data_IF_372033401452
#
_entry.id   IF_372033401452
#
_cell.length_a   1.000
_cell.length_b   1.000
_cell.length_c   1.000
_cell.angle_alpha   90.00
_cell.angle_beta   90.00
_cell.angle_gamma   90.00
#
_symmetry.space_group_name_H-M   'P 1'
#
loop_
_entity.id
_entity.type
_entity.pdbx_description
1 polymer ?
#
# COMPACT_ATOMS: atom_id res chain seq x y z
N UNK A 1 8.01 59.27 -39.02
CA UNK A 1 6.80 58.45 -38.51
C UNK A 1 7.27 56.83 -39.01
N UNK A 2 7.24 56.21 -37.95
CA UNK A 2 7.32 54.77 -38.56
C UNK A 2 6.29 53.88 -37.50
N UNK A 3 5.15 53.11 -37.99
CA UNK A 3 4.05 52.70 -37.01
C UNK A 3 4.16 51.29 -37.72
N UNK A 4 5.24 49.80 -37.26
CA UNK A 4 4.93 48.66 -37.83
C UNK A 4 3.69 47.93 -37.00
N UNK A 5 2.60 47.39 -37.32
CA UNK A 5 1.55 46.50 -37.26
C UNK A 5 2.10 45.24 -37.12
N UNK A 6 2.78 44.81 -36.09
CA UNK A 6 2.54 43.58 -35.18
C UNK A 6 1.85 42.52 -35.88
N UNK A 7 1.99 41.55 -36.35
CA UNK A 7 0.48 40.67 -36.70
C UNK A 7 0.24 39.85 -35.50
N UNK A 8 -1.03 39.77 -34.74
CA UNK A 8 -1.20 39.43 -33.83
C UNK A 8 -1.17 37.62 -34.28
N UNK A 9 -0.14 37.16 -33.55
CA UNK A 9 0.10 35.73 -33.70
C UNK A 9 -0.91 34.71 -32.94
N UNK A 10 -1.78 33.69 -33.71
CA UNK A 10 -3.09 33.13 -33.45
C UNK A 10 -2.89 32.19 -32.21
N UNK A 11 -3.56 32.24 -31.14
CA UNK A 11 -4.02 31.37 -29.96
C UNK A 11 -3.97 30.23 -30.98
N UNK A 12 -3.40 29.01 -30.14
CA UNK A 12 -3.30 27.82 -31.08
C UNK A 12 -4.32 27.10 -30.52
N UNK A 13 -5.81 26.84 -31.12
CA UNK A 13 -6.72 25.55 -30.73
C UNK A 13 -6.02 24.42 -31.09
N UNK A 14 -5.47 23.22 -29.97
CA UNK A 14 -5.46 21.86 -30.32
C UNK A 14 -6.82 21.36 -31.85
N UNK A 15 -5.81 20.39 -32.71
CA UNK A 15 -6.24 20.62 -33.06
C UNK A 15 -7.57 18.67 -33.58
N UNK A 16 -9.13 18.64 -33.82
CA UNK A 16 -10.05 17.92 -33.92
C UNK A 16 -9.17 16.66 -33.86
N UNK A 17 -8.18 16.22 -34.58
CA UNK A 17 -7.06 14.80 -34.97
C UNK A 17 -6.61 14.43 -33.65
N UNK A 18 -5.97 15.94 -33.06
CA UNK A 18 -5.64 15.84 -31.37
C UNK A 18 -5.92 15.15 -30.21
N UNK A 19 -7.63 16.19 -31.01
CA UNK A 19 -8.86 16.07 -29.82
C UNK A 19 -9.53 14.66 -29.74
N UNK A 20 -9.58 13.63 -31.00
CA UNK A 20 -10.05 12.29 -30.46
C UNK A 20 -8.89 11.30 -30.87
N UNK A 21 -7.39 11.56 -30.53
CA UNK A 21 -6.29 10.75 -30.17
C UNK A 21 -6.31 9.85 -29.30
N UNK A 22 -5.44 8.85 -30.03
CA UNK A 22 -5.71 7.76 -28.61
C UNK A 22 -5.09 8.03 -26.90
N UNK A 23 -3.87 8.79 -26.88
CA UNK A 23 -3.18 9.25 -25.68
C UNK A 23 -4.53 10.21 -24.98
N UNK A 24 -5.63 11.26 -25.41
CA UNK A 24 -6.32 11.59 -24.64
C UNK A 24 -7.44 10.90 -24.66
N UNK A 25 -8.02 9.74 -25.84
CA UNK A 25 -8.99 8.69 -25.00
C UNK A 25 -8.40 7.96 -23.79
N UNK A 26 -6.92 7.28 -24.23
CA UNK A 26 -6.31 6.31 -22.94
C UNK A 26 -6.20 7.50 -21.35
N UNK A 27 -6.08 8.84 -21.17
CA UNK A 27 -6.53 9.68 -20.46
C UNK A 27 -7.71 9.85 -19.90
N UNK A 28 -8.30 10.07 -20.63
CA UNK A 28 -10.23 10.05 -20.39
C UNK A 28 -10.63 8.48 -19.40
N UNK A 29 -9.54 7.37 -20.07
CA UNK A 29 -10.23 5.68 -19.30
C UNK A 29 -9.50 5.76 -18.27
N UNK A 30 -8.60 6.17 -18.09
CA UNK A 30 -7.90 6.37 -16.82
C UNK A 30 -8.11 7.12 -15.66
N UNK A 31 -8.60 8.50 -15.94
CA UNK A 31 -9.13 9.33 -14.77
C UNK A 31 -10.37 8.65 -14.45
N UNK A 32 -11.38 7.88 -15.56
CA UNK A 32 -12.54 7.54 -15.03
C UNK A 32 -12.09 6.09 -14.00
N UNK A 33 -11.40 5.60 -14.54
CA UNK A 33 -10.73 4.21 -13.43
C UNK A 33 -10.26 4.69 -12.32
N UNK A 34 -9.53 6.23 -12.09
CA UNK A 34 -9.06 6.49 -10.73
C UNK A 34 -10.16 7.02 -10.12
N UNK A 35 -11.43 7.76 -10.55
CA UNK A 35 -12.39 7.83 -9.89
C UNK A 35 -13.37 6.51 -9.56
N UNK A 36 -13.44 5.62 -9.94
CA UNK A 36 -14.43 4.42 -9.49
C UNK A 36 -12.96 3.64 -8.02
N UNK A 37 -11.62 3.76 -8.18
CA UNK A 37 -10.88 3.37 -7.56
C UNK A 37 -10.47 4.21 -6.03
N UNK A 38 -10.84 5.23 -6.31
CA UNK A 38 -10.89 6.41 -5.20
C UNK A 38 -12.45 6.14 -4.49
N UNK A 39 -12.95 5.59 -4.91
CA UNK A 39 -14.70 6.08 -4.67
C UNK A 39 -14.60 4.60 -3.60
N UNK A 40 -13.96 3.80 -4.04
CA UNK A 40 -14.04 2.09 -3.32
C UNK A 40 -13.26 2.58 -2.30
N UNK A 41 -11.71 3.79 -2.03
CA UNK A 41 -11.35 4.06 -0.46
C UNK A 41 -11.91 4.71 0.04
N UNK A 42 -13.31 5.44 -0.19
CA UNK A 42 -14.57 6.28 0.29
C UNK A 42 -13.64 7.74 0.12
N UNK A 43 -12.64 7.87 -0.63
CA UNK A 43 -12.06 9.42 -1.01
C UNK A 43 -12.72 10.25 -1.71
N UNK A 44 -13.41 10.15 -2.55
CA UNK A 44 -13.95 10.61 -3.74
C UNK A 44 -15.86 10.32 -3.20
N UNK A 45 -16.34 9.92 -2.23
CA UNK A 45 -17.65 9.99 -1.87
C UNK A 45 -18.84 11.03 -2.22
N UNK A 46 -19.59 11.16 -1.60
CA UNK A 46 -20.58 12.51 -2.08
C UNK A 46 -20.56 13.42 -3.11
N UNK A 47 -19.69 12.76 -4.04
CA UNK A 47 -19.68 13.85 -5.90
C UNK A 47 -18.50 14.39 -5.65
N UNK A 48 -17.96 14.64 -4.25
CA UNK A 48 -16.47 15.21 -4.26
C UNK A 48 -15.30 15.03 -4.79
N UNK A 49 -13.92 15.77 -4.39
CA UNK A 49 -12.64 15.56 -5.07
C UNK A 49 -13.07 15.85 -6.48
N UNK A 50 -11.72 15.49 -7.46
CA UNK A 50 -11.60 15.79 -8.58
C UNK A 50 -9.85 14.99 -8.68
N UNK A 51 -9.88 14.36 -9.81
CA UNK A 51 -8.77 14.14 -10.66
C UNK A 51 -8.04 14.62 -12.06
N UNK A 52 -7.30 14.90 -11.94
CA UNK A 52 -6.65 16.15 -13.12
C UNK A 52 -5.13 14.94 -13.42
N UNK A 53 -5.22 14.87 -14.89
CA UNK A 53 -4.08 14.52 -15.72
C UNK A 53 -3.71 14.73 -16.95
N UNK A 54 -2.47 15.36 -16.69
CA UNK A 54 -2.11 15.74 -18.28
C UNK A 54 -1.37 15.00 -18.72
N UNK A 55 -1.88 14.85 -20.19
CA UNK A 55 -2.31 13.71 -21.26
C UNK A 55 -0.82 13.42 -21.37
N UNK A 56 -0.35 12.35 -21.20
CA UNK A 56 1.04 11.72 -21.87
C UNK A 56 1.28 11.07 -22.91
N UNK A 57 1.22 12.58 -23.87
CA UNK A 57 1.37 12.32 -25.24
C UNK A 57 3.34 12.48 -26.00
N UNK A 58 3.84 11.67 -25.94
CA UNK A 58 5.27 12.04 -26.25
C UNK A 58 5.86 13.03 -27.40
N UNK A 59 4.75 12.91 -28.57
CA UNK A 59 4.83 13.64 -29.45
C UNK A 59 4.64 15.25 -29.35
N UNK A 60 3.94 15.63 -28.55
CA UNK A 60 3.53 16.91 -28.46
C UNK A 60 4.55 17.53 -26.71
N UNK A 61 5.28 18.67 -26.72
CA UNK A 61 5.93 19.28 -25.96
C UNK A 61 5.41 19.08 -24.22
N UNK A 62 6.01 18.73 -23.44
CA UNK A 62 5.42 18.63 -22.09
C UNK A 62 4.25 20.12 -21.55
N UNK A 63 4.90 21.37 -22.42
CA UNK A 63 4.27 22.73 -22.63
C UNK A 63 2.94 22.72 -22.83
N UNK A 64 2.91 21.59 -24.16
CA UNK A 64 1.34 22.33 -24.66
C UNK A 64 0.68 21.01 -24.92
N UNK A 65 0.81 19.75 -24.33
CA UNK A 65 -0.05 19.06 -23.70
C UNK A 65 -1.35 19.19 -23.19
N UNK A 66 -2.10 18.31 -23.72
CA UNK A 66 -3.74 18.71 -23.12
C UNK A 66 -4.21 18.12 -21.44
N UNK A 67 -5.33 18.86 -20.49
CA UNK A 67 -5.12 18.47 -19.61
C UNK A 67 -6.82 17.25 -19.65
N UNK A 68 -6.80 16.64 -18.91
CA UNK A 68 -7.87 15.72 -18.44
C UNK A 68 -8.43 16.42 -17.22
N UNK A 69 -9.84 16.42 -16.77
CA UNK A 69 -10.14 16.75 -15.73
C UNK A 69 -11.58 16.06 -15.43
N UNK A 70 -11.90 14.96 -14.23
CA UNK A 70 -12.97 14.44 -13.55
C UNK A 70 -14.54 15.31 -13.77
N UNK A 71 -15.49 15.61 -13.58
CA UNK A 71 -16.45 16.62 -13.43
C UNK A 71 -16.61 16.90 -12.30
N UNK A 72 -17.20 17.81 -11.47
CA UNK A 72 -17.80 18.15 -10.37
C UNK A 72 -19.25 17.94 -10.67
N UNK A 73 -19.54 17.74 -9.26
CA UNK A 73 -21.34 17.18 -8.91
C UNK A 73 -21.81 16.19 -9.45
N UNK A 74 -20.74 15.05 -10.41
CA UNK A 74 -21.30 13.65 -10.46
C UNK A 74 -20.66 12.50 -9.69
N UNK A 75 -21.13 11.20 -9.72
CA UNK A 75 -21.37 10.56 -9.37
C UNK A 75 -19.85 9.79 -9.87
N UNK A 76 -18.85 9.88 -8.89
CA UNK A 76 -17.53 9.28 -9.17
C UNK A 76 -17.37 8.35 -9.70
N UNK A 77 -17.96 6.50 -8.92
CA UNK A 77 -18.05 5.88 -9.14
C UNK A 77 -18.95 4.72 -10.30
N UNK A 78 -19.67 5.76 -11.07
CA UNK A 78 -20.24 5.98 -12.76
C UNK A 78 -19.53 6.40 -13.34
N UNK A 79 -18.72 6.93 -13.52
CA UNK A 79 -17.91 7.94 -14.33
C UNK A 79 -17.51 6.93 -15.16
N UNK A 80 -17.36 7.36 -16.96
CA UNK A 80 -16.99 6.92 -18.34
C UNK A 80 -16.31 8.23 -18.59
N UNK A 81 -15.56 7.77 -19.78
CA UNK A 81 -14.53 8.42 -20.52
C UNK A 81 -15.00 9.75 -21.16
N UNK A 82 -16.43 9.32 -21.24
CA UNK A 82 -16.96 10.67 -22.07
C UNK A 82 -17.38 11.93 -21.19
N UNK A 83 -17.45 11.44 -20.18
CA UNK A 83 -17.91 12.09 -18.86
C UNK A 83 -17.03 13.07 -18.53
N UNK A 84 -15.72 13.08 -18.91
CA UNK A 84 -14.10 13.70 -18.64
C UNK A 84 -14.57 15.28 -19.58
N UNK A 85 -13.62 16.33 -18.53
CA UNK A 85 -13.12 17.30 -19.73
C UNK A 85 -11.80 17.54 -20.12
N UNK A 86 -11.75 18.09 -21.03
CA UNK A 86 -10.48 18.51 -22.01
C UNK A 86 -10.24 20.05 -21.83
N UNK A 87 -9.16 20.07 -21.74
CA UNK A 87 -8.88 21.52 -21.40
C UNK A 87 -6.83 21.93 -22.29
N UNK A 88 -6.93 23.10 -23.14
CA UNK A 88 -5.57 22.79 -23.21
C UNK A 88 -4.69 23.39 -21.64
N UNK A 89 -3.13 23.01 -22.28
CA UNK A 89 -2.07 23.83 -20.86
C UNK A 89 -2.54 25.00 -20.34
N UNK A 90 -2.97 25.84 -20.98
CA UNK A 90 -3.30 27.78 -20.41
C UNK A 90 -4.96 27.06 -19.72
N UNK A 91 -5.58 26.27 -19.68
CA UNK A 91 -6.49 25.83 -18.65
C UNK A 91 -7.50 26.30 -19.50
N UNK A 92 -7.55 26.68 -20.68
CA UNK A 92 -8.53 26.36 -21.61
C UNK A 92 -9.48 25.60 -22.19
N UNK A 93 -10.98 25.52 -21.82
CA UNK A 93 -11.83 24.24 -22.07
C UNK A 93 -11.60 23.95 -23.45
N UNK A 94 -11.55 23.12 -24.20
CA UNK A 94 -11.70 22.52 -25.52
C UNK A 94 -12.70 21.40 -25.84
N UNK A 95 -12.70 20.48 -25.10
CA UNK A 95 -13.93 19.59 -25.15
C UNK A 95 -14.95 19.61 -23.35
N UNK A 96 -15.88 19.35 -23.64
CA UNK A 96 -16.52 19.29 -22.36
C UNK A 96 -18.06 18.31 -22.63
N UNK A 97 -18.33 17.48 -21.61
CA UNK A 97 -19.36 16.63 -21.26
C UNK A 97 -20.64 17.23 -21.54
N UNK A 98 -21.61 16.50 -22.28
CA UNK A 98 -22.97 17.18 -23.15
C UNK A 98 -23.74 16.98 -21.24
N UNK A 99 -24.15 18.77 -20.82
CA UNK A 99 -25.10 19.02 -19.55
C UNK A 99 -25.72 17.64 -19.58
N UNK A 100 -25.83 16.84 -18.64
CA UNK A 100 -26.73 16.11 -17.54
C UNK A 100 -27.95 17.01 -17.51
N UNK A 101 -29.63 16.90 -17.43
CA UNK A 101 -30.28 17.50 -17.20
C UNK A 101 -30.65 17.56 -15.49
N UNK A 102 -30.95 18.36 -14.50
CA UNK A 102 -31.28 18.50 -13.49
C UNK A 102 -30.40 17.86 -12.69
N UNK A 103 -29.51 17.90 -11.49
CA UNK A 103 -29.99 19.20 -10.21
C UNK A 103 -28.56 19.63 -10.35
N UNK A 104 -27.65 19.56 -11.20
CA UNK A 104 -26.59 20.29 -10.65
C UNK A 104 -26.38 21.96 -10.79
N UNK A 105 -25.63 22.44 -9.92
CA UNK A 105 -25.80 23.65 -10.08
C UNK A 105 -24.01 24.77 -9.56
N UNK A 106 -23.51 25.83 -10.18
CA UNK A 106 -22.39 26.26 -9.57
C UNK A 106 -22.04 27.08 -8.82
N UNK A 107 -20.63 27.25 -8.15
CA UNK A 107 -21.10 28.42 -6.70
C UNK A 107 -19.50 29.51 -7.19
N UNK A 108 -19.89 30.13 -6.17
CA UNK A 108 -18.66 31.65 -6.10
C UNK A 108 -18.63 32.16 -4.99
N UNK A 109 -17.14 32.34 -4.64
CA UNK A 109 -15.65 33.27 -3.59
C UNK A 109 -16.29 34.13 -2.71
N UNK A 110 -15.82 33.89 -1.07
CA UNK A 110 -15.62 34.65 -0.25
C UNK A 110 -15.57 33.70 0.78
N UNK A 111 -13.90 33.97 1.94
CA UNK A 111 -12.67 34.28 1.78
C UNK A 111 -11.82 34.09 3.14
N UNK A 112 -10.72 33.99 3.21
CA UNK A 112 -9.09 33.58 4.16
C UNK A 112 -8.88 32.57 4.54
N UNK A 113 -7.83 32.14 5.49
CA UNK A 113 -6.63 31.86 5.61
C UNK A 113 -5.71 31.60 6.21
N UNK A 114 -4.02 30.82 6.32
CA UNK A 114 -3.70 29.76 6.54
C UNK A 114 -2.91 29.40 7.61
N UNK A 115 -2.81 28.16 8.37
CA UNK A 115 -2.00 27.38 9.22
C UNK A 115 -0.78 26.08 8.85
N UNK A 116 -0.92 24.90 9.70
CA UNK A 116 0.46 24.09 8.89
C UNK A 116 0.22 22.39 9.99
N UNK A 117 0.80 21.40 9.43
CA UNK A 117 0.78 19.99 10.19
C UNK A 117 2.36 19.67 9.83
N UNK A 118 2.75 18.69 10.56
CA UNK A 118 4.05 17.94 10.73
C UNK A 118 3.67 16.34 11.44
N UNK A 119 4.89 15.89 10.57
CA UNK A 119 4.81 14.06 10.98
C UNK A 119 6.09 13.55 10.56
N UNK A 120 7.00 13.00 11.29
CA UNK A 120 8.25 12.56 11.31
C UNK A 120 8.37 11.10 11.13
N UNK A 121 9.18 10.21 10.89
CA UNK A 121 10.13 8.78 11.36
C UNK A 121 8.67 7.60 11.07
N UNK A 122 8.18 7.88 10.29
CA UNK A 122 7.40 6.60 9.47
C UNK A 122 7.34 6.20 8.31
N UNK A 123 7.51 4.89 8.22
CA UNK A 123 7.87 4.54 7.16
C UNK A 123 7.18 4.74 5.07
N UNK A 124 6.47 5.25 5.60
CA UNK A 124 5.36 5.68 4.86
C UNK A 124 5.93 7.23 4.30
N UNK A 125 6.22 7.64 4.72
CA UNK A 125 7.29 8.99 4.30
C UNK A 125 8.26 8.72 3.05
N UNK A 126 8.72 7.70 2.93
CA UNK A 126 9.99 7.10 1.78
C UNK A 126 8.70 7.22 0.62
N UNK A 127 7.07 6.76 0.62
CA UNK A 127 6.72 7.35 -0.96
C UNK A 127 6.53 8.89 -0.91
N UNK A 128 6.72 9.83 -0.51
CA UNK A 128 6.62 10.89 -0.60
C UNK A 128 8.18 11.48 -1.66
N UNK A 129 7.77 12.65 -2.64
CA UNK A 129 8.73 12.83 -3.79
C UNK A 129 9.52 13.74 -2.21
N UNK A 130 11.24 13.08 -2.35
CA UNK A 130 12.19 14.41 -1.81
C UNK A 130 11.94 13.84 -0.45
N UNK A 131 11.73 12.65 0.17
CA UNK A 131 11.70 12.59 1.73
C UNK A 131 12.34 11.11 1.73
N UNK A 132 13.41 10.59 3.13
CA UNK A 132 13.40 9.57 3.61
C UNK A 132 13.12 9.43 4.70
N UNK A 133 13.05 8.13 5.43
CA UNK A 133 12.95 7.60 6.31
C UNK A 133 12.94 8.89 7.65
N UNK A 134 13.89 8.97 7.42
CA UNK A 134 14.12 10.03 8.59
C UNK A 134 13.81 11.86 8.79
N UNK A 135 13.83 12.49 7.61
CA UNK A 135 13.17 13.19 7.23
C UNK A 135 11.86 13.61 7.67
N UNK A 136 11.64 14.66 7.94
CA UNK A 136 10.80 15.71 8.67
C UNK A 136 9.91 16.12 7.73
N UNK A 137 8.38 15.53 7.43
CA UNK A 137 7.43 15.84 6.77
C UNK A 137 6.42 16.59 7.06
N UNK A 138 6.24 17.69 6.47
CA UNK A 138 5.51 19.13 6.65
C UNK A 138 4.70 19.30 5.79
N UNK A 139 3.12 19.57 5.96
CA UNK A 139 2.19 19.84 5.32
C UNK A 139 1.16 20.58 5.44
N UNK A 140 1.24 22.36 4.79
CA UNK A 140 0.90 23.13 5.17
C UNK A 140 -0.66 22.49 4.73
N UNK A 141 -1.60 23.62 6.08
CA UNK A 141 -2.87 23.50 6.17
C UNK A 141 -3.61 24.90 5.79
N UNK A 142 -3.73 25.06 4.38
CA UNK A 142 -4.70 26.27 4.22
C UNK A 142 -5.70 26.14 4.54
N UNK A 143 -6.63 27.59 5.17
CA UNK A 143 -8.26 27.63 5.53
C UNK A 143 -8.92 26.79 4.32
N UNK A 144 -9.74 26.44 4.50
CA UNK A 144 -11.05 26.47 3.12
C UNK A 144 -11.51 27.71 3.48
N UNK A 145 -11.88 28.21 2.21
CA UNK A 145 -12.88 29.14 1.45
C UNK A 145 -13.91 28.65 1.31
N UNK A 146 -15.34 28.75 1.67
CA UNK A 146 -16.58 28.16 0.89
C UNK A 146 -16.74 27.59 -0.37
N UNK A 147 -15.37 27.88 -1.41
CA UNK A 147 -15.20 28.04 -3.09
C UNK A 147 -14.16 28.10 -3.69
N UNK A 148 -13.59 26.96 -4.45
CA UNK A 148 -12.47 26.56 -4.83
C UNK A 148 -11.50 27.18 -5.40
N UNK A 149 -11.96 28.30 -6.38
CA UNK A 149 -11.33 29.59 -7.06
C UNK A 149 -10.29 29.96 -6.53
N UNK A 150 -10.61 30.50 -4.81
CA UNK A 150 -10.13 31.71 -3.79
C UNK A 150 -9.17 30.76 -3.62
N UNK A 151 -8.78 29.46 -3.30
CA UNK A 151 -7.99 28.41 -2.87
C UNK A 151 -6.51 28.82 -3.58
N UNK A 152 -6.75 29.26 -4.78
CA UNK A 152 -5.62 29.76 -6.10
C UNK A 152 -4.11 30.26 -5.04
N UNK A 153 -4.51 31.25 -4.98
CA UNK A 153 -3.56 32.46 -4.03
C UNK A 153 -2.77 31.70 -2.33
N UNK A 154 -3.46 31.60 -1.77
CA UNK A 154 -2.82 30.69 -0.71
C UNK A 154 -2.39 28.68 -0.67
N UNK A 155 -2.71 28.20 -2.06
CA UNK A 155 -2.50 27.42 -2.51
C UNK A 155 -0.87 28.04 -2.73
N UNK A 156 -1.03 28.29 -4.08
CA UNK A 156 0.61 28.92 -4.35
C UNK A 156 1.56 29.54 -3.97
N UNK A 157 1.17 30.53 -2.40
CA UNK A 157 2.21 30.86 -1.45
C UNK A 157 2.10 29.57 -0.69
N UNK A 158 1.33 29.04 -0.10
CA UNK A 158 2.05 27.56 0.38
C UNK A 158 3.05 26.25 -0.55
N UNK A 159 2.44 26.19 -1.35
CA UNK A 159 3.94 25.89 -2.57
C UNK A 159 5.11 26.48 -2.85
N UNK A 160 5.31 28.00 -2.66
CA UNK A 160 6.06 28.33 -2.99
C UNK A 160 6.80 28.41 -1.18
N UNK A 161 5.88 28.62 -0.63
CA UNK A 161 6.71 29.04 0.63
C UNK A 161 7.08 26.87 1.64
N UNK A 162 7.01 25.86 0.87
CA UNK A 162 6.84 24.72 1.18
C UNK A 162 7.40 24.22 -0.34
N UNK A 163 8.66 24.37 -0.91
CA UNK A 163 8.95 23.47 -2.36
C UNK A 163 9.38 22.52 -2.17
N UNK A 164 9.11 21.29 -1.01
CA UNK A 164 9.35 20.06 -0.88
C UNK A 164 8.00 19.35 -0.72
N UNK A 165 7.09 20.32 -0.35
CA UNK A 165 5.37 19.79 -0.32
C UNK A 165 5.18 19.21 -1.59
N UNK A 166 4.68 18.07 -1.74
CA UNK A 166 3.97 17.88 -2.96
C UNK A 166 2.33 17.39 -2.31
N UNK A 167 1.58 17.80 -1.13
CA UNK A 167 0.03 18.08 -1.06
C UNK A 167 0.07 19.49 -0.01
N UNK A 168 -1.19 19.57 0.09
CA UNK A 168 -1.57 20.67 1.04
C UNK A 168 -3.53 20.20 1.40
N UNK A 169 -2.82 20.32 2.95
CA UNK A 169 -4.43 20.15 3.76
C UNK A 169 -5.38 21.52 3.51
N UNK A 170 -6.52 20.85 3.29
CA UNK A 170 -7.18 22.68 3.01
C UNK A 170 -8.58 22.08 4.20
N UNK A 171 -8.51 23.04 5.54
CA UNK A 171 -9.01 22.63 6.98
C UNK A 171 -10.31 22.17 6.70
N UNK A 172 -10.99 21.30 7.21
CA UNK A 172 -12.72 20.89 7.15
C UNK A 172 -12.90 20.51 5.48
N UNK A 173 -12.15 20.90 4.98
CA UNK A 173 -12.49 20.25 3.20
C UNK A 173 -12.10 18.90 3.05
N UNK A 174 -10.17 18.71 2.73
CA UNK A 174 -9.86 17.82 2.31
C UNK A 174 -7.86 18.21 2.08
N UNK A 175 -7.67 16.86 0.99
CA UNK A 175 -6.32 17.66 0.57
C UNK A 175 -5.68 17.99 -0.48
N UNK A 176 -5.21 18.52 -1.45
CA UNK A 176 -4.56 18.39 -2.85
C UNK A 176 -3.05 17.46 -2.54
N UNK A 177 -3.17 16.72 -3.81
CA UNK A 177 -1.93 16.16 -4.06
C UNK A 177 -1.58 16.01 -5.48
N UNK A 178 -0.18 15.83 -5.65
CA UNK A 178 0.48 16.34 -6.83
C UNK A 178 1.76 15.26 -6.91
N UNK A 179 2.01 15.39 -8.30
CA UNK A 179 3.21 14.27 -8.55
C UNK A 179 3.56 14.24 -10.32
N UNK A 180 5.26 13.84 -10.75
CA UNK A 180 5.70 13.73 -12.02
C UNK A 180 4.21 13.47 -12.53
N UNK A 181 3.75 12.28 -12.43
CA UNK A 181 3.11 11.03 -13.09
C UNK A 181 1.32 10.82 -12.20
N UNK A 182 0.91 10.21 -12.68
CA UNK A 182 -1.06 9.85 -11.46
C UNK A 182 -0.32 8.96 -11.16
N UNK A 183 0.79 7.94 -11.09
CA UNK A 183 1.63 7.13 -10.58
C UNK A 183 2.27 7.44 -9.24
N UNK A 184 3.04 8.65 -9.67
CA UNK A 184 3.39 9.55 -8.16
C UNK A 184 2.39 10.21 -7.44
N UNK A 185 1.51 10.79 -7.92
CA UNK A 185 0.35 11.54 -7.49
C UNK A 185 -0.33 10.42 -6.45
N UNK A 186 -0.67 9.28 -7.31
CA UNK A 186 -1.33 8.38 -6.65
C UNK A 186 -0.80 7.72 -5.62
N UNK A 187 0.25 7.36 -5.37
CA UNK A 187 0.94 6.44 -4.36
C UNK A 187 1.31 7.52 -3.20
N UNK A 188 1.88 8.60 -3.58
CA UNK A 188 1.30 10.19 -2.83
C UNK A 188 1.12 10.24 -1.71
N UNK A 189 -0.73 9.70 -2.56
CA UNK A 189 -1.91 10.05 -1.99
C UNK A 189 -2.35 8.87 -0.92
N UNK A 190 -1.93 7.62 -1.33
CA UNK A 190 -1.85 6.42 -0.05
C UNK A 190 -1.22 6.54 0.84
N UNK A 191 0.19 7.22 0.27
CA UNK A 191 1.38 7.51 1.65
C UNK A 191 0.44 8.89 2.78
N UNK A 192 0.05 9.38 2.31
CA UNK A 192 -0.80 11.05 3.05
C UNK A 192 -1.80 10.34 3.51
N UNK A 193 -2.86 9.98 2.90
CA UNK A 193 -3.68 9.34 3.22
C UNK A 193 -3.35 8.04 4.55
N UNK A 194 -2.35 7.45 4.52
CA UNK A 194 -2.05 6.41 5.88
C UNK A 194 -1.24 6.99 7.11
N UNK A 195 -0.21 8.01 6.50
CA UNK A 195 0.03 8.90 7.40
C UNK A 195 -0.76 9.57 8.48
N UNK A 196 -1.53 10.61 8.03
CA UNK A 196 -2.77 11.41 8.43
C UNK A 196 -3.64 10.36 9.56
N UNK A 197 -3.85 9.17 8.74
CA UNK A 197 -4.54 8.36 9.80
C UNK A 197 -4.18 7.80 11.04
N UNK A 198 -2.30 7.57 10.95
CA UNK A 198 -1.54 6.90 11.61
C UNK A 198 -1.50 7.81 12.80
N UNK A 199 -1.53 9.26 12.40
CA UNK A 199 -0.91 10.42 13.31
C UNK A 199 -2.13 10.59 14.00
N UNK A 200 -3.39 10.41 13.57
CA UNK A 200 -4.71 11.04 14.66
C UNK A 200 -4.94 9.78 15.62
N UNK A 201 -4.65 8.30 14.80
CA UNK A 201 -4.67 7.52 16.10
C UNK A 201 -3.26 7.03 17.08
N UNK A 202 -2.54 8.31 16.75
CA UNK A 202 -1.49 8.28 17.33
C UNK A 202 -2.14 9.12 18.73
N UNK A 203 -2.29 10.31 18.18
CA UNK A 203 -2.48 11.31 18.99
C UNK A 203 -3.73 10.41 20.06
N UNK A 204 -5.19 9.79 19.24
CA UNK A 204 -5.86 9.47 20.09
C UNK A 204 -5.39 8.29 20.76
N UNK A 205 -4.73 7.49 21.22
CA UNK A 205 -3.36 6.82 21.65
C UNK A 205 -2.88 7.64 22.79
N UNK A 206 -2.80 8.85 22.93
CA UNK A 206 -1.71 9.75 23.92
C UNK A 206 -0.25 9.56 23.40
N UNK A 207 -0.34 9.69 22.24
CA UNK A 207 1.37 9.54 21.68
C UNK A 207 1.94 10.43 20.24
N UNK A 208 2.78 11.02 20.75
CA UNK A 208 3.24 12.31 20.05
C UNK A 208 4.04 12.01 18.82
N UNK A 209 2.74 12.25 17.29
CA UNK A 209 3.51 11.75 16.63
C UNK A 209 3.95 12.42 15.06
N UNK A 210 4.75 13.25 15.56
CA UNK A 210 6.06 14.46 15.48
C UNK A 210 7.21 14.04 15.84
N UNK A 211 7.05 13.05 17.24
CA UNK A 211 8.37 12.88 17.49
C UNK A 211 9.06 11.58 17.79
N UNK A 212 9.93 10.65 17.08
CA UNK A 212 11.20 9.82 16.95
C UNK A 212 10.20 8.86 18.71
N UNK A 213 9.72 8.94 19.45
CA UNK A 213 9.67 8.65 20.61
C UNK A 213 8.65 7.21 20.87
N UNK A 214 7.82 7.33 19.84
CA UNK A 214 7.20 6.20 19.20
C UNK A 214 7.27 4.76 18.82
N UNK A 215 8.55 5.29 18.32
CA UNK A 215 9.64 3.77 18.30
C UNK A 215 10.05 3.67 19.52
N UNK A 216 10.40 1.73 20.16
CA UNK A 216 10.88 1.53 20.99
C UNK A 216 12.52 1.83 21.42
N UNK A 217 12.90 3.22 21.35
CA UNK A 217 14.28 3.92 21.69
C UNK A 217 14.30 5.57 23.10
N UNK A 218 14.04 5.33 23.94
CA UNK A 218 14.47 6.24 24.90
C UNK A 218 14.51 6.26 26.22
N UNK A 219 14.73 5.00 27.12
CA UNK A 219 14.19 4.74 28.20
C UNK A 219 15.05 5.50 29.04
N UNK A 220 15.81 6.00 28.92
CA UNK A 220 16.90 6.80 29.86
C UNK A 220 16.44 8.27 30.72
N UNK A 221 15.93 9.05 29.86
CA UNK A 221 15.61 10.04 30.11
C UNK A 221 14.49 10.35 31.18
N UNK A 222 13.64 10.05 31.27
CA UNK A 222 12.28 10.42 31.68
C UNK A 222 12.08 10.14 32.82
N UNK A 223 13.04 9.30 33.90
CA UNK A 223 13.36 8.75 35.01
C UNK A 223 13.52 10.20 36.18
N UNK A 224 14.09 11.50 35.51
CA UNK A 224 14.12 12.61 36.27
C UNK A 224 13.04 13.54 36.42
N UNK A 225 12.16 13.65 35.67
CA UNK A 225 11.10 14.68 35.36
C UNK A 225 10.00 14.65 36.00
N UNK A 226 9.57 13.09 36.73
CA UNK A 226 7.86 12.56 37.24
C UNK A 226 8.20 13.41 38.82
N UNK A 227 9.33 13.31 39.74
CA UNK A 227 9.29 13.87 41.22
C UNK A 227 8.75 14.97 41.23
N UNK A 228 7.55 15.40 41.09
CA UNK A 228 6.84 16.61 41.55
C UNK A 228 5.51 16.47 41.99
N UNK A 229 4.88 16.53 43.31
CA UNK A 229 3.74 16.44 44.07
C UNK A 229 2.66 16.87 43.68
N UNK A 230 1.85 16.53 42.70
CA UNK A 230 0.21 16.69 42.43
C UNK A 230 -0.72 15.92 42.33
N UNK A 231 -1.65 15.88 43.43
CA UNK A 231 -2.56 14.91 43.57
C UNK A 231 -3.16 14.14 42.79
N UNK A 232 -2.81 13.25 43.83
CA UNK A 232 -3.52 12.09 43.07
C UNK A 232 -5.15 11.87 43.58
N UNK A 233 -5.26 11.01 42.11
CA UNK A 233 -6.65 10.45 41.84
C UNK A 233 -6.53 9.05 41.16
N UNK A 234 -7.85 8.45 42.24
CA UNK A 234 -7.70 7.06 41.98
C UNK A 234 -8.57 6.21 40.92
N UNK A 235 -8.25 6.44 39.52
CA UNK A 235 -8.48 5.63 39.06
C UNK A 235 -7.43 4.04 38.53
N UNK A 236 -7.99 3.07 38.84
CA UNK A 236 -7.07 2.04 38.65
C UNK A 236 -6.48 1.85 37.27
N UNK A 237 -4.96 2.37 37.74
CA UNK A 237 -4.01 1.56 36.99
C UNK A 237 -3.88 0.68 36.05
N UNK A 238 -4.53 0.28 35.36
CA UNK A 238 -4.21 -0.98 34.82
C UNK A 238 -3.28 -0.90 33.97
N UNK A 239 -1.82 -1.76 34.56
CA UNK A 239 -0.33 -1.74 33.71
C UNK A 239 -0.61 -1.95 32.30
N UNK A 240 0.16 -0.73 31.58
CA UNK A 240 0.15 -0.57 29.98
C UNK A 240 0.63 -1.94 29.44
N UNK A 241 -0.07 -2.38 29.02
CA UNK A 241 -0.14 -3.69 28.31
C UNK A 241 0.52 -3.69 27.03
N UNK A 242 2.16 -3.25 27.17
CA UNK A 242 2.77 -2.86 25.87
C UNK A 242 3.07 -4.60 25.51
N UNK A 243 2.74 -4.54 23.91
CA UNK A 243 3.08 -5.52 22.85
C UNK A 243 3.98 -4.95 21.74
N UNK A 244 4.32 -5.62 21.32
CA UNK A 244 4.92 -5.71 19.79
C UNK A 244 4.75 -6.54 18.45
N UNK A 245 3.93 -5.87 17.38
CA UNK A 245 3.81 -6.86 16.44
C UNK A 245 4.77 -6.63 15.69
N UNK A 246 5.56 -7.95 14.99
CA UNK A 246 6.27 -8.18 14.01
C UNK A 246 6.32 -8.80 12.68
N UNK A 247 6.60 -8.26 11.51
CA UNK A 247 6.85 -9.00 10.71
C UNK A 247 7.73 -10.03 10.58
N UNK A 248 8.38 -10.60 9.48
CA UNK A 248 8.98 -11.27 9.30
C UNK A 248 10.27 -10.64 8.10
N UNK A 249 9.47 -10.90 6.89
CA UNK A 249 10.38 -10.23 5.83
C UNK A 249 10.85 -8.84 5.78
N UNK A 250 12.26 -8.55 6.03
CA UNK A 250 12.97 -7.78 5.66
C UNK A 250 12.81 -7.17 7.05
N UNK A 251 12.11 -7.61 8.37
CA UNK A 251 11.90 -6.80 9.80
C UNK A 251 13.17 -7.79 10.87
N UNK A 252 12.45 -9.09 10.82
CA UNK A 252 12.96 -10.18 11.47
C UNK A 252 14.41 -10.39 10.73
N UNK A 253 14.15 -11.43 9.21
CA UNK A 253 14.52 -11.94 8.35
C UNK A 253 14.96 -11.36 6.98
N UNK A 254 16.44 -11.45 6.14
CA UNK A 254 16.20 -11.18 4.59
C UNK A 254 15.61 -11.60 3.95
N UNK A 255 14.68 -11.14 3.57
CA UNK A 255 13.89 -11.10 2.05
C UNK A 255 14.31 -12.29 1.42
N UNK A 256 15.51 -12.08 0.96
CA UNK A 256 16.62 -13.19 0.03
C UNK A 256 16.38 -14.88 0.97
N UNK A 257 16.47 -14.81 2.29
CA UNK A 257 16.14 -16.38 3.13
C UNK A 257 14.85 -16.66 2.55
N UNK A 258 13.46 -15.85 2.52
CA UNK A 258 12.47 -16.16 2.04
C UNK A 258 12.23 -16.87 0.52
N UNK A 259 13.11 -15.37 -0.25
CA UNK A 259 12.52 -15.66 -1.77
C UNK A 259 14.03 -16.81 -2.12
N UNK A 260 15.35 -16.87 -2.06
CA UNK A 260 16.37 -17.61 -2.51
C UNK A 260 16.77 -19.00 -1.61
N UNK A 261 15.74 -19.04 -0.78
CA UNK A 261 16.17 -20.36 0.19
C UNK A 261 14.82 -20.86 0.37
N UNK A 262 13.83 -20.47 1.40
CA UNK A 262 12.67 -21.53 1.84
C UNK A 262 11.28 -21.55 0.59
N UNK A 263 11.44 -20.73 -0.58
CA UNK A 263 10.15 -21.02 -1.65
C UNK A 263 11.12 -22.31 -2.80
N UNK A 264 12.94 -21.84 -3.44
CA UNK A 264 13.46 -22.97 -3.77
C UNK A 264 13.61 -23.92 -2.93
N UNK A 265 13.98 -24.67 -1.54
CA UNK A 265 14.19 -25.69 -0.80
C UNK A 265 12.06 -26.28 -1.00
N UNK A 266 11.38 -25.93 -1.30
CA UNK A 266 10.04 -26.28 -1.19
C UNK A 266 9.29 -26.53 -2.72
N UNK A 267 10.37 -26.15 -3.42
CA UNK A 267 9.95 -26.43 -4.75
C UNK A 267 10.70 -27.83 -5.37
N UNK A 268 11.59 -27.61 -4.57
CA UNK A 268 12.76 -29.01 -5.02
C UNK A 268 12.96 -29.72 -4.17
N UNK A 269 12.38 -29.54 -3.00
CA UNK A 269 11.70 -31.18 -2.55
C UNK A 269 10.58 -31.53 -2.52
N UNK A 270 9.37 -30.96 -3.26
CA UNK A 270 8.34 -31.18 -3.25
C UNK A 270 8.04 -32.45 -3.65
N UNK A 271 8.39 -32.79 -4.74
CA UNK A 271 8.56 -34.29 -5.08
C UNK A 271 8.91 -35.37 -4.16
N UNK A 272 10.21 -35.00 -3.49
CA UNK A 272 11.15 -36.09 -2.60
C UNK A 272 10.10 -36.19 -1.11
N UNK A 273 9.42 -34.94 -0.91
CA UNK A 273 8.25 -34.75 0.39
C UNK A 273 7.22 -36.18 0.04
N UNK A 274 6.50 -35.87 -1.50
CA UNK A 274 5.37 -36.36 -1.81
C UNK A 274 5.35 -37.98 -1.63
N UNK A 275 6.24 -38.56 -2.61
CA UNK A 275 6.77 -39.50 -2.39
C UNK A 275 7.18 -40.83 -1.23
N UNK A 276 7.81 -39.59 -0.58
CA UNK A 276 7.98 -40.47 1.04
C UNK A 276 6.88 -40.30 2.23
N UNK A 277 6.18 -39.75 1.71
CA UNK A 277 4.98 -39.17 2.74
C UNK A 277 3.28 -39.39 2.11
N UNK A 278 3.21 -39.58 1.02
CA UNK A 278 2.14 -39.77 0.28
C UNK A 278 0.62 -40.93 1.11
N UNK A 279 1.27 -41.95 1.48
CA UNK A 279 0.42 -42.96 2.04
C UNK A 279 -0.27 -42.42 3.88
N UNK A 280 0.50 -41.47 4.24
CA UNK A 280 0.11 -40.59 5.49
C UNK A 280 -1.07 -39.64 5.39
N UNK A 281 -1.87 -39.64 6.36
CA UNK A 281 -3.54 -38.99 6.24
C UNK A 281 -3.29 -37.27 6.65
N UNK A 282 -1.91 -36.99 6.50
CA UNK A 282 -1.52 -35.27 6.49
C UNK A 282 -1.46 -35.23 4.79
N UNK A 283 -0.50 -35.83 4.59
CA UNK A 283 -0.30 -35.78 2.60
C UNK A 283 -1.51 -36.44 1.43
N UNK A 284 -2.45 -37.32 2.63
CA UNK A 284 -4.10 -37.58 1.84
C UNK A 284 -4.53 -36.24 2.12
N UNK A 285 -4.39 -35.36 2.65
CA UNK A 285 -5.43 -33.95 3.17
C UNK A 285 -4.64 -33.04 2.33
N UNK A 286 -3.40 -33.01 2.36
CA UNK A 286 -2.74 -31.95 1.20
C UNK A 286 -3.68 -32.64 -0.05
N UNK A 287 -3.10 -33.65 -0.83
CA UNK A 287 -3.73 -33.75 -1.68
C UNK A 287 -5.03 -33.42 -2.31
N UNK A 288 -5.98 -34.09 -1.21
CA UNK A 288 -7.39 -34.06 -1.54
C UNK A 288 -7.71 -32.09 -1.64
N UNK A 289 -7.04 -31.17 -1.02
CA UNK A 289 -7.18 -30.02 -1.13
C UNK A 289 -6.47 -29.43 -2.20
N UNK A 290 -5.31 -29.61 -2.52
CA UNK A 290 -4.45 -29.85 -4.45
C UNK A 290 -5.52 -30.07 -5.00
N UNK A 291 -6.13 -30.95 -5.46
CA UNK A 291 -6.87 -31.64 -6.24
C UNK A 291 -7.84 -30.51 -6.62
N UNK A 292 -8.74 -30.49 -5.36
CA UNK A 292 -10.06 -29.69 -5.36
C UNK A 292 -9.61 -28.01 -5.97
N UNK A 293 -8.25 -27.56 -5.52
CA UNK A 293 -7.68 -25.74 -6.16
C UNK A 293 -7.50 -26.42 -7.57
N UNK A 294 -6.95 -27.49 -7.91
CA UNK A 294 -6.87 -27.66 -9.61
C UNK A 294 -7.85 -27.92 -10.36
N UNK A 295 -8.68 -28.85 -10.01
CA UNK A 295 -9.46 -28.93 -10.39
C UNK A 295 -10.50 -27.35 -10.61
N UNK A 296 -10.76 -26.76 -10.00
CA UNK A 296 -11.11 -25.05 -9.91
C UNK A 296 -10.45 -24.19 -10.99
N UNK A 297 -8.61 -24.59 -10.81
CA UNK A 297 -8.16 -23.70 -11.91
C UNK A 297 -8.17 -24.34 -13.82
N UNK A 298 -8.41 -25.78 -13.73
CA UNK A 298 -8.85 -26.04 -14.81
C UNK A 298 -10.33 -25.64 -15.24
N UNK A 299 -11.47 -25.60 -14.17
CA UNK A 299 -12.23 -25.14 -14.95
C UNK A 299 -12.57 -23.28 -15.31
N UNK A 300 -11.78 -22.73 -14.68
CA UNK A 300 -11.33 -21.40 -14.92
C UNK A 300 -9.89 -21.07 -15.94
N UNK A 301 -9.73 -22.27 -17.06
CA UNK A 301 -8.87 -21.46 -17.59
C UNK A 301 -7.40 -21.57 -17.13
N UNK A 302 -7.00 -21.67 -16.13
CA UNK A 302 -5.80 -20.86 -15.56
C UNK A 302 -4.67 -21.87 -16.48
N UNK A 303 -3.57 -20.72 -16.63
CA UNK A 303 -2.31 -21.47 -17.85
C UNK A 303 -1.65 -22.07 -16.72
N UNK A 304 -1.45 -23.65 -17.13
CA UNK A 304 -0.46 -24.38 -16.59
C UNK A 304 -0.72 -25.21 -15.51
N UNK A 305 -2.05 -25.05 -15.15
CA UNK A 305 -3.09 -26.18 -14.49
C UNK A 305 -3.03 -27.60 -15.54
N UNK A 306 -3.01 -28.60 -14.55
CA UNK A 306 -2.72 -30.07 -15.28
C UNK A 306 -3.50 -31.09 -14.46
N UNK A 307 -4.74 -31.78 -15.14
CA UNK A 307 -5.74 -32.72 -14.28
C UNK A 307 -5.01 -33.81 -13.82
N UNK A 308 -4.98 -33.81 -12.28
CA UNK A 308 -5.08 -34.57 -11.45
C UNK A 308 -5.39 -36.26 -11.15
N UNK A 309 -4.46 -37.30 -12.23
CA UNK A 309 -4.80 -38.07 -12.44
C UNK A 309 -6.26 -38.95 -11.03
N UNK A 310 -7.54 -40.01 -11.93
CA UNK A 310 -8.50 -40.79 -10.31
C UNK A 310 -7.89 -41.80 -9.63
N UNK A 311 -8.76 -42.52 -8.92
CA UNK A 311 -7.85 -42.94 -7.66
C UNK A 311 -7.43 -44.33 -8.06
N UNK A 312 -7.65 -44.47 -9.94
CA UNK A 312 -7.17 -46.12 -10.19
C UNK A 312 -5.70 -46.26 -10.75
N UNK A 313 -5.26 -44.77 -10.90
CA UNK A 313 -3.69 -44.36 -11.54
C UNK A 313 -2.59 -44.60 -10.33
N UNK A 314 -1.74 -44.40 -11.27
CA UNK A 314 -0.79 -44.76 -9.72
C UNK A 314 0.10 -43.83 -9.07
N UNK A 315 0.52 -44.15 -8.17
CA UNK A 315 1.42 -43.40 -7.39
C UNK A 315 1.82 -41.83 -7.90
N UNK A 316 2.79 -42.70 -8.95
CA UNK A 316 3.85 -41.72 -9.64
C UNK A 316 3.17 -41.19 -10.50
N UNK A 317 1.96 -40.88 -11.46
CA UNK A 317 1.10 -40.21 -12.05
C UNK A 317 1.05 -39.27 -11.34
N UNK A 318 0.16 -39.37 -10.15
CA UNK A 318 -0.60 -38.89 -9.09
C UNK A 318 0.58 -37.78 -8.87
N UNK A 319 1.59 -37.96 -8.41
CA UNK A 319 2.75 -37.10 -8.07
C UNK A 319 3.19 -36.39 -9.04
N UNK A 320 3.33 -36.82 -10.54
CA UNK A 320 3.92 -36.30 -11.28
C UNK A 320 2.74 -34.95 -11.84
N UNK A 321 1.84 -35.70 -11.61
CA UNK A 321 0.33 -34.37 -12.22
C UNK A 321 0.60 -32.93 -10.98
N UNK A 322 0.78 -33.53 -9.56
CA UNK A 322 0.87 -32.53 -8.47
C UNK A 322 2.09 -31.66 -8.90
N UNK A 323 3.17 -32.41 -8.80
CA UNK A 323 4.50 -31.46 -8.43
C UNK A 323 4.42 -30.70 -10.30
N UNK A 324 3.72 -30.79 -11.10
CA UNK A 324 3.71 -29.49 -12.31
C UNK A 324 2.54 -28.83 -12.22
N UNK A 325 2.02 -29.22 -11.59
CA UNK A 325 0.86 -27.73 -10.83
C UNK A 325 1.77 -27.22 -9.70
N UNK A 326 1.99 -27.98 -8.91
CA UNK A 326 3.17 -26.48 -7.60
C UNK A 326 3.86 -26.03 -8.24
N UNK A 327 4.94 -26.27 -9.23
CA UNK A 327 5.53 -25.91 -9.93
C UNK A 327 5.20 -24.38 -10.90
N UNK A 328 4.08 -24.66 -11.31
CA UNK A 328 3.30 -24.05 -12.04
C UNK A 328 3.02 -22.40 -10.94
N UNK A 329 2.28 -23.08 -9.87
CA UNK A 329 1.93 -22.19 -8.91
C UNK A 329 2.60 -21.44 -8.31
N UNK A 330 3.95 -21.94 -7.70
CA UNK A 330 5.02 -21.41 -7.41
C UNK A 330 5.58 -19.95 -8.47
N UNK A 331 5.93 -20.99 -9.52
CA UNK A 331 6.55 -19.80 -10.78
C UNK A 331 5.47 -18.37 -11.11
N UNK A 332 4.49 -18.54 -10.52
CA UNK A 332 3.51 -17.34 -10.70
C UNK A 332 3.05 -17.14 -9.41
N UNK A 333 3.79 -16.73 -8.24
CA UNK A 333 3.41 -15.97 -7.46
C UNK A 333 1.96 -16.30 -6.90
N UNK A 334 1.34 -17.68 -6.88
CA UNK A 334 -0.34 -17.78 -6.53
C UNK A 334 -0.37 -18.21 -5.09
N UNK A 335 -1.35 -17.14 -4.59
CA UNK A 335 -1.23 -17.07 -3.15
C UNK A 335 -2.02 -17.55 -2.75
N UNK A 336 -1.89 -19.36 -2.73
CA UNK A 336 -3.34 -20.61 -2.57
C UNK A 336 -3.28 -21.04 -1.45
N UNK A 337 -4.09 -21.36 -0.57
CA UNK A 337 -4.15 -21.62 0.61
C UNK A 337 -3.53 -23.25 0.89
N UNK A 338 -3.84 -24.00 -0.20
CA UNK A 338 -4.13 -25.34 0.21
C UNK A 338 -2.19 -25.50 -0.35
N UNK A 339 -1.67 -24.60 -1.23
CA UNK A 339 0.04 -24.86 -1.56
C UNK A 339 0.66 -24.69 -0.08
N UNK A 340 0.19 -23.33 0.28
CA UNK A 340 0.37 -22.94 1.96
C UNK A 340 0.80 -24.11 2.81
N UNK A 341 -0.35 -24.64 3.13
CA UNK A 341 -0.14 -25.72 4.03
C UNK A 341 1.02 -27.15 3.30
N UNK A 342 0.82 -27.43 2.35
CA UNK A 342 1.81 -28.48 1.80
C UNK A 342 3.20 -28.02 1.80
N UNK A 343 3.79 -26.58 1.63
CA UNK A 343 4.96 -25.98 1.41
C UNK A 343 4.90 -25.93 3.32
N UNK A 344 4.21 -25.61 4.26
CA UNK A 344 4.61 -25.72 5.61
C UNK A 344 5.29 -27.60 6.29
N UNK A 345 4.46 -28.44 5.16
CA UNK A 345 4.95 -29.30 5.82
C UNK A 345 6.31 -30.22 5.12
N UNK A 346 6.85 -29.45 4.10
CA UNK A 346 7.95 -29.74 3.26
C UNK A 346 9.14 -29.08 4.16
N UNK A 347 8.72 -27.35 4.85
CA UNK A 347 9.30 -26.95 5.22
C UNK A 347 9.76 -27.50 6.98
N UNK A 348 8.54 -28.09 7.30
CA UNK A 348 9.17 -28.91 8.84
C UNK A 348 9.96 -30.10 8.56
N UNK A 349 9.42 -30.46 7.43
CA UNK A 349 10.54 -32.19 7.12
C UNK A 349 11.85 -31.16 7.16
N UNK A 350 12.41 -30.04 6.43
CA UNK A 350 13.55 -29.42 6.08
C UNK A 350 14.18 -28.93 7.46
N UNK A 351 13.76 -28.12 8.52
CA UNK A 351 13.90 -27.93 9.59
C UNK A 351 14.49 -29.26 10.24
N UNK A 352 13.74 -30.01 10.63
CA UNK A 352 13.93 -31.35 11.65
C UNK A 352 15.02 -32.17 10.78
N UNK A 353 14.89 -32.50 9.86
CA UNK A 353 16.15 -32.95 8.96
C UNK A 353 17.67 -31.76 9.21
N UNK A 354 17.48 -30.42 9.39
CA UNK A 354 18.94 -29.60 9.02
C UNK A 354 19.19 -29.25 7.84
N UNK A 355 18.36 -29.53 6.82
CA UNK A 355 17.96 -29.44 5.54
C UNK A 355 18.09 -27.70 5.46
N UNK A 356 17.23 -27.00 6.41
CA UNK A 356 17.20 -25.90 6.74
C UNK A 356 17.13 -25.17 7.96
N UNK A 357 17.78 -24.18 8.21
CA UNK A 357 18.24 -23.25 9.76
C UNK A 357 17.79 -21.86 9.38
N UNK A 358 17.09 -21.23 9.95
CA UNK A 358 16.23 -20.08 10.27
C UNK A 358 17.52 -19.14 10.61
N UNK A 359 17.29 -18.00 9.48
CA UNK A 359 17.94 -16.88 9.40
C UNK A 359 17.00 -15.57 10.07
N UNK A 360 17.90 -15.22 10.88
CA UNK A 360 17.50 -13.42 11.80
C UNK A 360 18.77 -12.87 11.32
N UNK A 361 18.17 -11.27 11.50
CA UNK A 361 19.44 -10.49 11.94
C UNK A 361 20.07 -10.57 12.88
N UNK A 362 21.40 -10.12 13.08
CA UNK A 362 21.83 -10.59 14.57
C UNK A 362 21.59 -9.72 15.82
N UNK A 363 20.73 -8.54 15.26
CA UNK A 363 20.21 -7.83 16.42
C UNK A 363 18.72 -8.05 17.03
N UNK A 364 18.28 -8.96 16.34
CA UNK A 364 16.74 -9.61 16.57
C UNK A 364 16.85 -10.51 17.88
N UNK A 365 18.25 -11.11 18.41
CA UNK A 365 18.43 -12.26 19.59
C UNK A 365 17.98 -11.69 20.70
N UNK A 366 19.31 -10.36 20.55
CA UNK A 366 18.92 -8.79 21.68
C UNK A 366 17.85 -8.17 21.80
N UNK A 367 17.03 -7.33 20.43
CA UNK A 367 16.03 -6.92 20.12
C UNK A 367 14.61 -7.99 21.19
N UNK A 368 14.67 -9.46 20.88
CA UNK A 368 13.52 -10.07 21.54
C UNK A 368 13.90 -10.30 23.01
N UNK A 369 14.78 -10.79 23.22
CA UNK A 369 15.25 -10.66 24.82
C UNK A 369 14.96 -9.18 25.86
N UNK A 370 15.23 -8.11 25.15
CA UNK A 370 15.39 -7.51 25.98
C UNK A 370 13.91 -6.33 25.73
N UNK A 371 12.66 -7.08 24.78
CA UNK A 371 11.45 -6.75 25.25
C UNK A 371 11.19 -7.76 25.99
N UNK A 372 11.05 -9.06 25.87
CA UNK A 372 10.68 -9.75 26.96
C UNK A 372 11.31 -9.64 28.94
N UNK A 373 12.41 -9.34 28.89
CA UNK A 373 13.09 -8.96 30.01
C UNK A 373 12.29 -7.68 30.56
N UNK A 374 11.74 -7.00 29.36
CA UNK A 374 11.19 -5.67 29.89
C UNK A 374 9.33 -5.73 29.87
N UNK A 375 8.87 -7.36 30.13
CA UNK A 375 7.58 -7.64 30.56
C UNK A 375 6.70 -7.03 28.82
N UNK A 376 7.64 -6.85 27.87
CA UNK A 376 6.88 -6.45 26.57
C UNK A 376 6.45 -7.99 25.68
N UNK A 377 4.91 -7.96 25.74
CA UNK A 377 4.56 -9.19 24.69
C UNK A 377 4.84 -8.85 23.52
N UNK A 378 5.31 -9.76 23.01
CA UNK A 378 6.26 -10.13 21.48
C UNK A 378 5.30 -10.80 20.21
N UNK A 379 4.64 -10.87 19.34
CA UNK A 379 3.96 -10.98 18.57
C UNK A 379 4.24 -11.66 17.31
N UNK A 380 4.53 -12.23 16.39
CA UNK A 380 4.37 -12.05 14.66
C UNK A 380 3.14 -12.22 14.10
N UNK A 381 2.96 -11.15 12.87
CA UNK A 381 2.34 -11.39 11.90
C UNK A 381 2.63 -11.35 10.90
N UNK A 382 2.47 -12.58 10.04
CA UNK A 382 3.11 -12.58 8.78
C UNK A 382 2.38 -13.11 7.66
N UNK A 383 2.66 -13.02 6.47
CA UNK A 383 2.13 -13.92 4.92
C UNK A 383 2.35 -15.12 5.06
N UNK A 384 3.24 -15.69 5.91
CA UNK A 384 3.54 -16.99 6.38
C UNK A 384 2.39 -17.74 6.80
N UNK A 385 2.28 -18.53 6.96
CA UNK A 385 1.38 -19.70 8.12
C UNK A 385 1.89 -19.41 9.31
N UNK A 386 1.46 -19.58 10.38
CA UNK A 386 1.54 -19.68 12.31
C UNK A 386 2.55 -21.11 11.67
N UNK A 387 2.49 -22.00 11.27
CA UNK A 387 3.49 -23.08 11.14
C UNK A 387 5.07 -22.77 10.87
N UNK A 388 4.99 -22.43 9.52
CA UNK A 388 5.97 -21.69 9.10
C UNK A 388 6.77 -20.83 9.98
N UNK A 389 6.28 -19.63 10.31
CA UNK A 389 6.71 -18.94 11.87
C UNK A 389 7.37 -19.63 12.87
N UNK A 390 6.73 -20.10 13.50
CA UNK A 390 7.04 -21.33 14.38
C UNK A 390 8.16 -22.22 14.18
N UNK A 391 7.95 -22.74 13.07
CA UNK A 391 9.50 -23.62 12.51
C UNK A 391 10.52 -22.61 12.37
N UNK A 392 10.58 -21.13 11.73
CA UNK A 392 11.37 -20.74 11.41
C UNK A 392 12.08 -19.78 13.31
N UNK A 393 11.49 -19.62 14.06
CA UNK A 393 11.75 -19.27 15.28
C UNK A 393 12.16 -20.18 15.63
N UNK A 394 12.04 -21.20 15.75
CA UNK A 394 12.38 -22.46 16.51
C UNK A 394 13.42 -23.07 16.19
N UNK A 395 14.04 -23.21 15.67
CA UNK A 395 15.40 -23.42 14.13
C UNK A 395 16.11 -22.49 14.22
N UNK A 396 16.46 -21.52 14.61
CA UNK A 396 17.47 -20.22 14.24
C UNK A 396 18.84 -20.96 14.03
N UNK A 397 19.77 -19.85 13.34
CA UNK A 397 21.18 -19.60 13.87
C UNK A 397 21.73 -19.16 15.18
N UNK A 398 20.68 -18.82 15.58
CA UNK A 398 20.83 -18.38 17.39
C UNK A 398 19.48 -19.39 18.54
N UNK A 399 19.64 -20.34 17.96
CA UNK A 399 18.85 -21.58 19.02
C UNK A 399 16.77 -21.06 18.37
N UNK A 400 16.45 -21.22 19.81
CA UNK A 400 14.86 -21.33 19.91
C UNK A 400 14.69 -20.12 20.15
N UNK A 401 14.20 -19.24 19.57
CA UNK A 401 13.74 -17.65 20.18
C UNK A 401 12.47 -17.81 20.46
N UNK A 402 11.10 -18.84 19.95
CA UNK A 402 9.92 -19.13 20.58
C UNK A 402 9.55 -18.53 21.90
N UNK A 403 10.46 -18.61 22.91
CA UNK A 403 10.44 -18.68 24.26
C UNK A 403 10.31 -17.09 24.83
N UNK A 404 10.58 -15.87 23.51
CA UNK A 404 10.36 -14.28 23.55
C UNK A 404 9.08 -14.14 23.30
N UNK A 405 8.86 -15.08 22.49
CA UNK A 405 7.65 -15.00 21.62
C UNK A 405 5.94 -15.48 22.29
N UNK A 406 4.83 -14.71 21.99
CA UNK A 406 3.90 -14.84 23.48
C UNK A 406 2.52 -15.04 21.93
N UNK A 407 2.92 -15.22 20.94
CA UNK A 407 1.67 -15.20 19.20
C UNK A 407 2.55 -15.20 18.01
N UNK A 408 1.53 -15.67 17.47
CA UNK A 408 1.89 -16.29 15.79
C UNK A 408 0.58 -15.73 15.45
N UNK A 409 0.53 -15.10 14.12
CA UNK A 409 -0.88 -14.71 13.65
C UNK A 409 -0.40 -14.70 11.98
N UNK A 410 -1.72 -15.04 11.07
CA UNK A 410 -1.21 -15.09 9.75
C UNK A 410 -2.23 -14.24 9.32
N UNK A 411 -2.42 -14.31 7.45
CA UNK A 411 -3.44 -13.44 6.85
C UNK A 411 -4.89 -14.41 7.53
N UNK A 412 -5.03 -15.71 7.87
CA UNK A 412 -6.50 -16.00 8.46
C UNK A 412 -6.79 -15.31 9.91
N UNK A 413 -6.01 -14.13 10.15
CA UNK A 413 -6.15 -14.21 11.48
C UNK A 413 -6.65 -13.05 11.73
N UNK A 414 -6.86 -12.05 10.64
CA UNK A 414 -7.19 -10.74 10.40
C UNK A 414 -8.25 -10.35 9.67
#
# INVERSE_FOLDING_TARGET
>A
MASGCCGAAAAGTASEAYLAGDAVREARELVAELCRHFYGMGWVTGTGGSITVKVNDPAVPLADRLIVMSPSGVQKERMVAEDMYVMSADGKVLSAPVAKPWPNKPPKCSDCAPLFMKISHMEMIKGIKGHGFRDELVIPIIENTPYEYELTDSLSEAIAAYPKATAVLVRNHGIYVWGDSWINAKTQAECYHYLLDASIKLYQLGIDWTTPEHGPINSVKRLRSIMSPGTANGCHAAESLKCTVLDIEGTTTPISFVTDVMFPYARDNVRKHLTSTFDSEETKEDIKLLRAQIDDDLRKGISGAVPVPPGEASKEEVINALVANIESMIKADRKITSLKQLQGHIWRTGFEKKELQGIVFDDVPEALKNWHDSGIKIYIYSSGSREAQRLLFGNTTYGDLRKFLCGYFDTTTG
#
